data_IF_767623827802
#
_entry.id   IF_767623827802
#
_cell.length_a   1.000
_cell.length_b   1.000
_cell.length_c   1.000
_cell.angle_alpha   90.00
_cell.angle_beta   90.00
_cell.angle_gamma   90.00
#
_symmetry.space_group_name_H-M   'P 1'
#
loop_
_entity.id
_entity.type
_entity.pdbx_description
1 polymer ?
#
# COMPACT_ATOMS: atom_id res chain seq x y z
N UNK A 1 18.79 65.15 14.57
CA UNK A 1 19.78 64.61 14.94
C UNK A 1 19.84 64.24 16.24
N UNK A 2 20.57 62.91 16.28
CA UNK A 2 20.93 62.32 17.92
C UNK A 2 20.39 61.04 17.05
N UNK A 3 21.23 59.67 16.89
CA UNK A 3 21.25 58.21 16.97
C UNK A 3 21.13 57.62 18.24
N UNK A 4 20.34 56.74 18.73
CA UNK A 4 20.95 55.58 20.18
C UNK A 4 20.69 53.89 19.47
N UNK A 5 21.86 54.00 18.95
CA UNK A 5 22.43 52.26 18.56
C UNK A 5 22.25 51.94 20.16
N UNK A 6 22.09 50.54 20.35
CA UNK A 6 23.27 49.50 20.98
C UNK A 6 21.73 48.31 21.39
N UNK A 7 22.38 47.47 20.80
CA UNK A 7 22.45 45.67 20.90
C UNK A 7 21.16 45.16 22.74
N UNK A 8 20.55 44.81 22.10
CA UNK A 8 20.00 43.63 22.77
C UNK A 8 19.25 42.77 22.09
N UNK A 9 20.98 41.56 22.80
CA UNK A 9 21.34 40.28 23.61
C UNK A 9 20.11 39.45 22.99
N UNK A 10 20.93 38.35 21.75
CA UNK A 10 20.38 36.92 22.42
C UNK A 10 19.20 36.18 22.61
N UNK A 11 18.94 35.80 21.40
CA UNK A 11 17.57 34.94 21.59
C UNK A 11 17.83 33.73 21.75
N UNK A 12 17.56 32.84 22.78
CA UNK A 12 17.83 31.51 23.49
C UNK A 12 17.27 30.30 22.58
N UNK A 13 18.28 29.65 22.63
CA UNK A 13 17.81 27.90 22.13
C UNK A 13 17.00 27.22 23.15
N UNK A 14 15.92 27.20 22.65
CA UNK A 14 15.26 26.01 23.64
C UNK A 14 15.06 24.70 22.54
N UNK A 15 15.87 23.62 23.62
CA UNK A 15 15.28 22.47 23.04
C UNK A 15 14.46 21.79 23.64
N UNK A 16 13.32 21.19 22.76
CA UNK A 16 12.22 20.26 23.60
C UNK A 16 12.05 18.91 22.68
N UNK A 17 13.06 17.71 23.38
CA UNK A 17 12.15 16.77 23.80
C UNK A 17 11.39 15.99 22.98
N UNK A 18 11.67 14.54 22.57
CA UNK A 18 11.22 13.96 21.70
C UNK A 18 11.54 12.65 21.87
N UNK A 19 11.74 11.57 23.31
CA UNK A 19 11.56 10.34 23.65
C UNK A 19 10.26 9.94 23.59
N UNK A 20 9.78 8.92 22.81
CA UNK A 20 8.59 8.12 22.05
C UNK A 20 8.64 6.91 22.89
N UNK A 21 8.20 6.68 23.78
CA UNK A 21 8.06 4.95 24.74
C UNK A 21 6.83 5.41 25.34
N UNK A 22 5.81 4.44 24.82
CA UNK A 22 4.83 3.34 25.71
C UNK A 22 4.47 2.42 24.77
N UNK A 23 4.52 0.87 25.06
CA UNK A 23 3.84 -0.06 24.62
C UNK A 23 2.14 -0.15 25.22
N UNK A 24 1.85 -0.83 24.81
CA UNK A 24 0.28 -1.68 25.36
C UNK A 24 -0.65 -0.98 25.16
N UNK A 25 -1.79 -1.53 24.13
CA UNK A 25 -3.35 -1.36 24.18
C UNK A 25 -3.20 -2.89 23.92
N UNK A 26 -3.83 -3.90 24.30
CA UNK A 26 -4.21 -5.07 24.31
C UNK A 26 -5.43 -5.54 23.69
N UNK A 27 -6.07 -5.01 22.74
CA UNK A 27 -7.61 -4.83 22.19
C UNK A 27 -8.24 -5.88 21.56
N UNK A 28 -8.77 -6.98 22.29
CA UNK A 28 -9.14 -8.03 21.07
C UNK A 28 -10.14 -8.17 20.93
N UNK A 29 -10.15 -7.50 19.83
CA UNK A 29 -10.96 -7.09 18.65
C UNK A 29 -10.81 -8.31 17.96
N UNK A 30 -11.24 -9.47 16.87
CA UNK A 30 -10.80 -10.06 15.98
C UNK A 30 -11.04 -9.77 14.82
N UNK A 31 -9.90 -9.04 14.21
CA UNK A 31 -9.50 -8.55 13.05
C UNK A 31 -10.70 -8.69 11.91
N UNK A 32 -11.84 -7.57 11.65
CA UNK A 32 -12.31 -7.62 9.98
C UNK A 32 -11.16 -8.41 9.44
N UNK A 33 -11.94 -9.66 8.46
CA UNK A 33 -11.16 -10.20 7.06
C UNK A 33 -10.92 -8.76 6.32
N UNK A 34 -9.81 -8.37 6.59
CA UNK A 34 -9.05 -7.25 5.73
C UNK A 34 -8.05 -8.49 4.90
N UNK A 35 -8.13 -8.16 3.55
CA UNK A 35 -7.36 -9.57 2.81
C UNK A 35 -6.42 -9.86 3.04
N UNK A 36 -6.31 -11.00 3.23
CA UNK A 36 -5.69 -11.80 3.36
C UNK A 36 -4.57 -12.10 2.77
N UNK A 37 -3.58 -10.98 2.62
CA UNK A 37 -2.28 -11.14 1.79
C UNK A 37 -1.95 -12.82 1.71
N UNK A 38 -0.88 -13.39 1.07
CA UNK A 38 -0.61 -14.53 0.80
C UNK A 38 0.47 -14.40 2.13
N UNK A 39 0.57 -15.67 2.90
CA UNK A 39 0.93 -15.60 4.29
C UNK A 39 2.13 -15.91 3.81
N UNK A 40 3.09 -16.59 2.96
CA UNK A 40 4.10 -16.76 3.19
C UNK A 40 5.63 -16.50 2.11
N UNK A 41 5.26 -15.53 1.69
CA UNK A 41 6.09 -15.03 0.75
C UNK A 41 5.93 -15.77 -1.13
N UNK A 42 5.03 -16.69 -0.74
CA UNK A 42 4.72 -17.10 -2.29
C UNK A 42 3.66 -16.64 -3.05
N UNK A 43 3.66 -16.66 -4.35
CA UNK A 43 3.18 -15.94 -5.39
C UNK A 43 1.86 -16.47 -5.15
N UNK A 44 0.67 -15.35 -4.94
CA UNK A 44 -0.64 -15.52 -5.00
C UNK A 44 -1.23 -16.26 -6.58
N UNK A 45 -2.06 -17.37 -6.29
CA UNK A 45 -2.66 -17.97 -7.25
C UNK A 45 -3.76 -17.01 -7.92
N UNK A 46 -3.64 -17.54 -9.30
CA UNK A 46 -5.07 -16.58 -10.13
C UNK A 46 -6.47 -16.86 -9.62
N UNK A 47 -6.49 -18.36 -8.75
CA UNK A 47 -8.09 -18.29 -8.32
C UNK A 47 -8.16 -17.15 -7.07
N UNK A 48 -7.35 -17.01 -6.20
CA UNK A 48 -7.00 -16.36 -4.77
C UNK A 48 -7.05 -14.46 -5.67
N UNK A 49 -6.88 -14.45 -7.06
CA UNK A 49 -7.01 -13.20 -7.22
C UNK A 49 -8.34 -12.74 -7.62
N UNK A 50 -9.28 -14.43 -8.55
CA UNK A 50 -10.21 -13.84 -8.68
C UNK A 50 -11.17 -13.70 -7.14
N UNK A 51 -11.03 -14.05 -6.35
CA UNK A 51 -11.85 -14.03 -4.93
C UNK A 51 -11.70 -12.81 -4.30
N UNK A 52 -10.60 -11.95 -4.56
CA UNK A 52 -10.07 -11.28 -4.52
C UNK A 52 -10.04 -9.58 -4.95
N UNK A 53 -10.78 -9.02 -5.52
CA UNK A 53 -11.31 -8.30 -6.49
C UNK A 53 -10.11 -6.88 -6.71
N UNK A 54 -10.50 -6.69 -5.65
CA UNK A 54 -9.78 -5.22 -4.42
C UNK A 54 -8.25 -5.85 -4.93
N UNK A 55 -7.94 -6.51 -4.66
CA UNK A 55 -6.16 -6.69 -4.64
C UNK A 55 -5.96 -6.98 -5.84
N UNK A 56 -6.67 -7.82 -6.81
CA UNK A 56 -6.39 -7.70 -8.17
C UNK A 56 -6.71 -6.60 -8.76
N UNK A 57 -6.70 -5.37 -8.51
CA UNK A 57 -7.08 -3.72 -8.93
C UNK A 57 -5.83 -3.39 -8.51
N UNK A 58 -5.57 -3.59 -7.61
CA UNK A 58 -4.32 -3.19 -6.95
C UNK A 58 -2.94 -3.63 -7.62
N UNK A 59 -3.24 -4.96 -7.79
CA UNK A 59 -1.81 -5.41 -7.94
C UNK A 59 -1.71 -5.17 -9.70
N UNK A 60 -3.02 -5.52 -10.18
CA UNK A 60 -2.67 -5.31 -11.91
C UNK A 60 -2.28 -4.10 -11.98
N UNK A 61 -2.68 -3.01 -11.21
CA UNK A 61 -2.23 -1.29 -11.46
C UNK A 61 -0.44 -1.48 -11.68
N UNK A 62 -0.07 -1.73 -10.15
CA UNK A 62 1.17 -2.40 -10.07
C UNK A 62 2.15 -2.79 -11.00
N UNK A 63 1.54 -3.98 -11.30
CA UNK A 63 1.89 -4.44 -12.92
C UNK A 63 2.29 -3.88 -14.31
N UNK A 64 1.10 -3.29 -14.58
CA UNK A 64 1.23 -2.35 -15.91
C UNK A 64 1.97 -1.66 -15.62
N UNK A 65 2.56 -0.56 -14.17
CA UNK A 65 3.55 0.32 -14.39
C UNK A 65 4.61 0.13 -14.49
N UNK A 66 5.18 -1.19 -13.76
CA UNK A 66 6.46 -1.69 -14.24
C UNK A 66 6.54 -2.31 -15.37
N UNK A 67 7.46 -2.11 -17.08
CA UNK A 67 7.85 -2.30 -17.73
C UNK A 67 8.72 -3.63 -18.10
N UNK A 68 9.50 -3.98 -16.93
CA UNK A 68 10.40 -4.84 -16.34
C UNK A 68 9.74 -5.88 -16.13
N UNK A 69 8.56 -6.05 -15.00
CA UNK A 69 8.02 -6.90 -13.87
C UNK A 69 6.59 -7.86 -15.01
N UNK A 70 6.43 -7.42 -16.52
CA UNK A 70 5.31 -8.34 -16.43
C UNK A 70 5.91 -9.43 -17.50
N UNK A 71 5.41 -10.82 -16.77
CA UNK A 71 6.14 -11.98 -17.49
C UNK A 71 7.35 -12.41 -16.41
N UNK A 72 8.24 -11.97 -15.95
CA UNK A 72 9.10 -12.37 -15.21
C UNK A 72 8.79 -12.51 -13.28
N UNK A 73 7.87 -11.72 -13.14
CA UNK A 73 7.10 -11.54 -11.75
C UNK A 73 6.05 -12.54 -11.32
N UNK A 74 6.02 -13.88 -10.60
CA UNK A 74 4.77 -14.49 -11.13
C UNK A 74 3.62 -14.31 -10.37
N UNK A 75 3.46 -12.87 -9.39
CA UNK A 75 2.62 -11.99 -8.97
C UNK A 75 2.09 -11.34 -10.02
N UNK A 76 2.54 -10.78 -11.40
CA UNK A 76 2.34 -9.99 -12.04
C UNK A 76 1.77 -10.99 -13.11
N UNK A 77 2.79 -12.47 -13.30
CA UNK A 77 1.57 -13.63 -14.08
C UNK A 77 0.09 -14.01 -13.81
N UNK A 78 0.28 -13.72 -12.63
CA UNK A 78 -1.15 -14.28 -11.91
C UNK A 78 -1.81 -13.52 -11.67
N UNK A 79 -1.90 -12.33 -11.88
CA UNK A 79 -2.57 -11.11 -11.97
C UNK A 79 -3.18 -10.94 -12.90
N UNK A 80 -2.36 -10.84 -14.53
CA UNK A 80 -2.71 -10.48 -15.40
C UNK A 80 -3.69 -11.86 -16.13
N UNK A 81 -3.28 -13.02 -15.60
CA UNK A 81 -4.08 -14.24 -16.10
C UNK A 81 -5.42 -14.28 -15.39
N UNK A 82 -5.71 -13.38 -14.19
CA UNK A 82 -7.04 -13.65 -13.38
C UNK A 82 -7.98 -12.25 -14.12
N UNK A 83 -7.31 -11.25 -14.74
CA UNK A 83 -7.89 -9.99 -15.18
C UNK A 83 -8.05 -10.47 -16.74
N UNK A 84 -7.00 -11.33 -17.18
CA UNK A 84 -7.69 -11.77 -18.48
C UNK A 84 -9.45 -12.66 -18.50
N UNK A 85 -9.41 -13.76 -17.29
CA UNK A 85 -10.43 -14.51 -17.04
C UNK A 85 -11.53 -13.67 -17.02
N UNK A 86 -11.98 -12.62 -16.03
CA UNK A 86 -12.52 -11.82 -15.52
C UNK A 86 -13.29 -10.69 -16.80
N UNK A 87 -12.54 -10.21 -17.80
CA UNK A 87 -12.70 -9.68 -19.03
C UNK A 87 -13.16 -10.31 -19.65
N UNK A 88 -12.63 -12.11 -20.02
CA UNK A 88 -13.70 -13.32 -20.49
C UNK A 88 -15.11 -13.06 -20.08
N UNK A 89 -15.23 -13.50 -18.76
CA UNK A 89 -16.62 -13.48 -18.50
C UNK A 89 -17.53 -12.16 -18.32
N UNK A 90 -16.91 -10.73 -18.24
CA UNK A 90 -17.69 -10.02 -18.42
C UNK A 90 -18.36 -10.26 -19.60
N UNK A 91 -17.72 -9.71 -20.72
CA UNK A 91 -17.94 -10.23 -22.07
C UNK A 91 -19.18 -11.33 -22.56
N UNK A 92 -18.83 -12.51 -21.93
CA UNK A 92 -19.58 -13.66 -21.85
C UNK A 92 -21.05 -13.25 -20.90
N UNK A 93 -21.31 -12.36 -20.06
CA UNK A 93 -22.26 -12.12 -19.71
C UNK A 93 -22.93 -11.28 -20.34
N UNK A 94 -22.21 -10.09 -21.03
CA UNK A 94 -22.50 -9.28 -22.04
C UNK A 94 -23.66 -9.59 -23.31
N UNK A 95 -22.97 -10.76 -23.54
CA UNK A 95 -23.68 -11.75 -24.60
C UNK A 95 -24.72 -12.45 -24.40
N UNK A 96 -24.97 -12.72 -23.17
CA UNK A 96 -26.22 -13.11 -22.72
C UNK A 96 -27.34 -12.65 -22.77
#
# INVERSE_FOLDING_TARGET
MKARALLWTLASLLVLAGCGESDEDRQATPPVRTGVAAPDGSPRTVNWFLDNPAALASEWDRCRNDPGGVGTNPECINASEARRRQTAREVQDALK
#
